data_IF_370756386408
#
_entry.id   IF_370756386408
#
_cell.length_a   1.000
_cell.length_b   1.000
_cell.length_c   1.000
_cell.angle_alpha   90.00
_cell.angle_beta   90.00
_cell.angle_gamma   90.00
#
_symmetry.space_group_name_H-M   'P 1'
#
loop_
_entity.id
_entity.type
_entity.pdbx_description
1 polymer ?
#
# COMPACT_ATOMS: atom_id res chain seq x y z
N UNK A 1 9.46 13.17 29.07
CA UNK A 1 8.52 12.27 30.22
C UNK A 1 7.92 11.35 28.91
N UNK A 2 7.82 11.60 27.42
CA UNK A 2 7.48 11.34 26.19
C UNK A 2 8.68 10.61 25.85
N UNK A 3 9.94 10.92 25.41
CA UNK A 3 11.02 10.28 24.94
C UNK A 3 11.17 9.67 25.62
N UNK A 4 11.53 9.51 27.06
CA UNK A 4 11.85 8.00 27.86
C UNK A 4 10.75 7.04 27.49
N UNK A 5 9.15 7.28 27.46
CA UNK A 5 8.47 6.48 27.27
C UNK A 5 8.58 5.36 25.15
N UNK A 6 9.07 6.19 25.10
CA UNK A 6 9.31 5.58 23.63
C UNK A 6 10.79 4.61 23.56
N UNK A 7 11.60 5.44 24.71
CA UNK A 7 12.57 4.46 25.20
C UNK A 7 12.62 3.62 25.69
N UNK A 8 11.62 3.31 26.69
CA UNK A 8 11.22 2.25 26.63
C UNK A 8 10.60 1.03 26.24
N UNK A 9 9.78 1.79 25.16
CA UNK A 9 8.66 0.83 24.13
C UNK A 9 10.07 -0.02 23.20
N UNK A 10 10.88 1.01 22.80
CA UNK A 10 11.75 0.38 22.01
C UNK A 10 12.95 -0.47 22.81
N UNK A 11 13.04 -0.52 23.93
CA UNK A 11 13.64 -1.81 24.49
C UNK A 11 12.96 -3.08 25.03
N UNK A 12 11.81 -2.66 25.39
CA UNK A 12 10.49 -3.69 24.90
C UNK A 12 10.79 -4.35 23.77
N UNK A 13 11.00 -3.89 22.58
CA UNK A 13 10.98 -4.22 21.78
C UNK A 13 12.22 -5.10 21.17
N UNK A 14 13.38 -4.52 21.78
CA UNK A 14 14.69 -4.74 21.06
C UNK A 14 15.69 -5.30 21.85
N UNK A 15 15.19 -4.81 23.46
CA UNK A 15 16.19 -5.22 24.33
C UNK A 15 16.30 -6.58 24.49
N UNK A 16 17.61 -6.80 25.65
CA UNK A 16 17.92 -8.37 26.18
C UNK A 16 17.38 -8.81 27.21
N UNK A 17 16.12 -9.84 27.25
CA UNK A 17 15.35 -9.88 28.10
C UNK A 17 16.14 -10.39 29.67
N UNK A 18 17.39 -10.88 29.57
CA UNK A 18 18.32 -11.18 30.70
C UNK A 18 18.36 -9.65 31.25
N UNK A 19 18.82 -9.00 30.40
CA UNK A 19 19.40 -7.93 31.17
C UNK A 19 18.27 -6.78 31.18
N UNK A 20 17.11 -6.21 30.75
CA UNK A 20 16.53 -4.85 30.63
C UNK A 20 15.59 -5.23 30.85
N UNK A 21 14.58 -4.81 31.61
CA UNK A 21 13.24 -5.00 32.43
C UNK A 21 12.26 -5.09 31.57
N UNK A 22 12.23 -4.13 30.49
CA UNK A 22 10.74 -4.51 29.12
C UNK A 22 10.97 -5.11 28.30
N UNK A 23 12.17 -5.59 28.08
CA UNK A 23 12.55 -6.82 27.53
C UNK A 23 11.89 -8.32 28.28
N UNK A 24 12.44 -8.50 29.55
CA UNK A 24 11.68 -9.18 30.43
C UNK A 24 10.11 -9.30 30.35
N UNK A 25 9.83 -8.18 30.66
CA UNK A 25 8.05 -7.83 30.21
C UNK A 25 7.34 -8.64 28.85
N UNK A 26 8.24 -8.79 27.96
CA UNK A 26 8.22 -9.23 25.91
C UNK A 26 8.19 -10.87 26.49
N UNK A 27 9.11 -11.45 27.17
CA UNK A 27 9.58 -12.60 27.24
C UNK A 27 8.40 -13.29 28.40
N UNK A 28 7.83 -12.44 29.13
CA UNK A 28 7.00 -13.07 29.75
C UNK A 28 5.59 -12.71 29.29
N UNK A 29 5.02 -12.07 28.09
CA UNK A 29 4.08 -12.11 27.32
C UNK A 29 4.67 -13.40 25.95
N UNK A 30 5.35 -14.20 25.98
CA UNK A 30 5.24 -15.38 25.09
C UNK A 30 6.43 -15.11 24.22
N UNK A 31 7.75 -13.72 23.83
CA UNK A 31 8.16 -13.18 23.13
C UNK A 31 9.47 -13.51 23.67
N UNK A 32 10.43 -14.02 23.95
CA UNK A 32 11.76 -13.96 24.29
C UNK A 32 12.57 -13.29 23.39
N UNK A 33 12.47 -13.54 21.94
CA UNK A 33 13.59 -13.28 21.31
C UNK A 33 13.37 -11.73 21.13
N UNK A 34 14.29 -10.83 20.96
CA UNK A 34 13.73 -9.21 20.39
C UNK A 34 13.54 -9.37 18.88
N UNK A 35 12.73 -8.11 18.46
CA UNK A 35 11.86 -7.93 17.35
C UNK A 35 13.47 -7.03 16.41
N UNK A 36 13.00 -7.19 15.61
CA UNK A 36 14.09 -6.55 14.36
C UNK A 36 13.51 -5.44 14.01
N UNK A 37 13.78 -4.20 14.53
CA UNK A 37 13.00 -3.00 14.38
C UNK A 37 14.30 -2.00 13.46
N UNK A 38 13.44 -1.42 12.77
CA UNK A 38 14.46 -0.64 11.56
C UNK A 38 13.96 0.16 11.77
N UNK A 39 12.80 0.70 11.43
CA UNK A 39 11.85 2.57 11.56
C UNK A 39 10.86 2.67 12.53
N UNK A 40 11.15 4.13 13.11
CA UNK A 40 10.84 4.40 13.84
C UNK A 40 10.01 6.12 13.28
N UNK A 41 8.37 5.68 13.15
CA UNK A 41 7.83 6.82 13.00
C UNK A 41 7.76 7.95 14.47
N UNK A 42 7.93 8.97 14.17
CA UNK A 42 7.85 10.32 15.05
C UNK A 42 6.43 11.04 15.21
N UNK A 43 5.46 10.57 15.98
CA UNK A 43 4.14 11.48 15.96
C UNK A 43 3.14 10.41 14.66
N UNK A 44 2.41 11.21 14.27
CA UNK A 44 1.22 11.10 13.48
C UNK A 44 0.26 12.48 12.92
N UNK A 45 0.51 12.19 11.71
CA UNK A 45 -0.53 14.28 10.94
C UNK A 45 0.02 15.24 11.97
N UNK A 46 1.19 15.25 12.11
CA UNK A 46 2.22 16.60 12.77
C UNK A 46 1.68 17.72 11.96
N UNK A 47 1.22 17.80 10.83
CA UNK A 47 1.22 19.18 9.85
C UNK A 47 -0.07 19.79 10.49
N UNK A 48 -0.90 19.45 11.45
CA UNK A 48 -1.90 20.09 12.19
C UNK A 48 -1.32 20.45 13.13
N UNK A 49 0.13 20.40 13.49
CA UNK A 49 0.30 20.92 14.39
C UNK A 49 2.18 21.50 14.21
N UNK A 50 2.53 22.10 13.36
CA UNK A 50 3.55 21.55 12.09
C UNK A 50 5.12 22.31 13.17
N UNK A 51 4.65 23.90 13.46
CA UNK A 51 5.40 24.74 14.25
C UNK A 51 6.01 24.19 15.46
N UNK A 52 5.27 23.13 16.08
CA UNK A 52 5.79 22.67 17.41
C UNK A 52 6.56 21.69 17.18
N UNK A 53 5.91 20.63 16.23
CA UNK A 53 6.95 19.77 15.56
C UNK A 53 8.47 19.97 15.47
N UNK A 54 8.29 21.23 13.89
CA UNK A 54 9.59 21.47 13.73
C UNK A 54 10.71 22.37 15.02
N UNK A 55 9.61 22.94 15.68
CA UNK A 55 10.80 23.86 16.36
C UNK A 55 11.45 23.08 17.37
N UNK A 56 10.48 21.96 18.14
CA UNK A 56 11.14 21.11 19.15
C UNK A 56 11.12 19.51 19.70
N UNK A 57 9.57 19.06 19.53
CA UNK A 57 9.20 17.69 19.04
C UNK A 57 10.22 16.65 18.67
N UNK A 58 10.39 16.71 17.34
CA UNK A 58 10.79 16.34 16.25
C UNK A 58 12.31 15.93 16.81
N UNK A 59 13.10 17.35 17.08
CA UNK A 59 14.78 17.52 17.73
C UNK A 59 14.78 16.77 18.92
N UNK A 60 13.48 16.55 19.92
CA UNK A 60 13.79 16.32 21.20
C UNK A 60 13.82 14.33 20.99
N UNK A 61 12.85 13.85 20.17
CA UNK A 61 12.63 12.88 20.25
C UNK A 61 13.92 12.16 19.53
N UNK A 62 14.19 12.37 18.11
CA UNK A 62 15.43 11.85 17.42
C UNK A 62 17.00 12.15 17.83
N UNK A 63 17.05 13.26 18.59
CA UNK A 63 18.29 12.83 19.61
C UNK A 63 18.38 12.53 20.80
N UNK A 64 17.38 12.33 21.44
CA UNK A 64 17.39 11.74 22.59
C UNK A 64 17.50 9.78 22.34
N UNK A 65 16.95 9.42 21.14
CA UNK A 65 16.77 8.20 20.76
C UNK A 65 17.66 7.76 20.06
N UNK A 66 18.78 8.46 19.89
CA UNK A 66 20.12 8.07 18.68
C UNK A 66 20.83 8.52 19.94
N UNK A 67 20.83 8.99 21.09
CA UNK A 67 21.28 9.36 22.47
C UNK A 67 21.39 7.38 22.82
N UNK A 68 20.15 7.13 23.65
CA UNK A 68 19.95 5.78 23.68
C UNK A 68 20.43 4.56 23.37
N UNK A 69 20.58 4.42 21.67
CA UNK A 69 20.23 3.29 20.69
C UNK A 69 21.51 4.28 19.84
N UNK A 70 22.77 4.41 20.16
CA UNK A 70 23.81 4.64 18.68
C UNK A 70 24.17 4.55 18.04
N UNK A 71 24.08 2.91 18.04
CA UNK A 71 24.43 1.79 17.08
C UNK A 71 23.31 0.92 16.61
N UNK A 72 22.39 1.77 16.57
CA UNK A 72 20.98 0.68 16.20
C UNK A 72 20.48 0.79 14.50
N UNK A 73 21.11 1.38 13.82
CA UNK A 73 20.80 1.84 12.64
C UNK A 73 19.58 2.12 12.36
N UNK A 74 18.37 2.54 13.21
CA UNK A 74 17.16 3.06 13.14
C UNK A 74 16.88 4.30 12.01
N UNK A 75 16.17 4.35 11.44
CA UNK A 75 15.28 5.34 10.45
C UNK A 75 14.18 5.69 10.80
N UNK A 76 14.07 6.84 11.14
CA UNK A 76 12.83 7.93 11.28
C UNK A 76 12.39 8.88 10.68
N UNK A 77 10.84 8.55 10.38
CA UNK A 77 9.73 9.41 10.12
C UNK A 77 9.38 10.43 10.06
N UNK A 78 9.38 11.10 9.23
CA UNK A 78 8.98 12.18 10.01
C UNK A 78 7.00 12.24 9.03
N UNK A 79 6.43 12.68 9.88
CA UNK A 79 4.98 12.71 9.52
C UNK A 79 4.51 14.52 9.75
N UNK A 80 4.83 15.16 9.02
CA UNK A 80 4.54 16.93 8.80
C UNK A 80 4.76 16.91 7.17
N UNK A 81 4.09 18.37 6.84
CA UNK A 81 4.37 18.47 5.48
C UNK A 81 6.21 17.86 4.99
N UNK A 82 6.07 17.41 3.34
CA UNK A 82 7.45 17.52 3.04
C UNK A 82 8.33 18.55 2.96
N UNK A 83 7.88 19.89 2.75
CA UNK A 83 8.18 21.10 2.42
C UNK A 83 8.78 21.60 3.91
N UNK A 84 8.57 21.04 5.13
CA UNK A 84 8.62 21.60 6.43
C UNK A 84 10.20 21.34 7.25
N UNK A 85 11.20 22.26 6.90
CA UNK A 85 12.78 21.86 7.32
C UNK A 85 12.43 21.14 9.08
N UNK A 86 13.25 20.29 9.16
CA UNK A 86 13.43 19.93 10.58
C UNK A 86 14.75 19.88 10.93
N UNK A 87 15.32 19.91 12.05
CA UNK A 87 16.27 19.50 12.51
C UNK A 87 16.89 18.48 13.70
N UNK A 88 16.82 17.26 13.41
CA UNK A 88 18.30 16.67 12.65
C UNK A 88 17.15 16.84 10.98
N UNK A 89 18.09 16.95 10.17
CA UNK A 89 17.00 16.69 9.02
C UNK A 89 16.24 15.06 8.51
N UNK A 90 15.24 14.81 8.18
CA UNK A 90 14.85 13.91 7.69
C UNK A 90 15.27 12.80 6.95
N UNK A 91 15.24 11.88 6.70
CA UNK A 91 15.24 11.16 5.90
C UNK A 91 14.26 9.71 4.84
N UNK A 92 13.64 9.78 5.93
CA UNK A 92 12.28 9.17 6.13
C UNK A 92 11.05 10.24 6.12
N UNK A 93 9.82 10.11 5.37
CA UNK A 93 9.04 10.46 5.65
C UNK A 93 7.56 10.00 5.39
N UNK A 94 6.45 9.73 6.23
CA UNK A 94 5.10 9.68 5.98
C UNK A 94 4.23 10.18 5.44
N UNK A 95 3.42 9.86 4.24
CA UNK A 95 2.64 10.81 3.36
C UNK A 95 0.98 10.37 3.70
N UNK A 96 -0.25 10.57 4.08
CA UNK A 96 -1.34 10.42 3.70
C UNK A 96 -2.08 10.96 2.97
N UNK A 97 -2.92 10.12 2.31
CA UNK A 97 -4.01 10.32 1.25
C UNK A 97 -5.59 10.30 1.48
N UNK A 98 -6.09 11.08 1.67
CA UNK A 98 -7.59 10.16 1.68
C UNK A 98 -8.54 11.17 0.34
N UNK A 99 -9.04 10.66 -0.70
CA UNK A 99 -9.46 11.48 -1.81
C UNK A 99 -10.78 10.73 -2.38
N UNK A 100 -11.21 11.19 -3.25
CA UNK A 100 -12.13 10.84 -4.34
C UNK A 100 -11.35 9.75 -5.72
N UNK A 101 -11.65 8.53 -6.32
CA UNK A 101 -11.20 7.97 -7.34
C UNK A 101 -9.84 8.41 -8.15
N UNK A 102 -10.73 9.69 -8.74
CA UNK A 102 -10.39 10.77 -9.81
C UNK A 102 -8.94 10.85 -9.26
N UNK A 103 -8.56 11.42 -8.19
CA UNK A 103 -6.73 11.92 -7.71
C UNK A 103 -6.22 10.98 -7.70
N UNK A 104 -6.76 9.33 -7.01
CA UNK A 104 -5.95 8.66 -7.64
C UNK A 104 -5.23 7.86 -8.65
N UNK A 105 -6.17 8.27 -9.32
CA UNK A 105 -5.67 7.70 -11.05
C UNK A 105 -4.69 8.69 -11.14
N UNK A 106 -4.96 10.24 -11.58
CA UNK A 106 -4.22 10.66 -11.72
C UNK A 106 -2.56 11.04 -11.15
N UNK A 107 -2.62 10.65 -9.58
CA UNK A 107 -1.43 10.74 -9.59
C UNK A 107 -0.67 9.21 -9.27
N UNK A 108 -1.29 8.29 -10.33
CA UNK A 108 -0.43 6.97 -10.02
C UNK A 108 0.78 6.90 -11.05
N UNK A 109 1.32 8.37 -11.16
CA UNK A 109 2.64 8.74 -12.07
C UNK A 109 3.67 9.48 -10.88
N UNK A 110 3.20 9.69 -9.89
CA UNK A 110 3.25 11.36 -9.23
C UNK A 110 5.57 11.04 -8.76
N UNK A 111 5.87 9.43 -8.48
CA UNK A 111 6.75 9.06 -7.72
C UNK A 111 7.90 9.23 -8.68
N UNK A 112 7.24 9.08 -10.24
CA UNK A 112 8.30 8.77 -11.73
C UNK A 112 9.01 9.22 -11.57
N UNK A 113 8.91 11.14 -11.45
CA UNK A 113 9.68 11.81 -11.28
C UNK A 113 10.80 12.54 -10.30
N UNK A 114 9.91 11.51 -8.75
CA UNK A 114 10.39 12.00 -7.86
C UNK A 114 11.91 12.05 -7.60
N UNK A 115 12.87 12.52 -6.97
CA UNK A 115 14.54 12.79 -6.86
C UNK A 115 14.50 11.59 -6.18
N UNK A 116 15.53 10.86 -6.55
CA UNK A 116 16.22 9.64 -6.18
C UNK A 116 17.19 9.79 -4.53
N UNK A 117 17.44 11.09 -4.63
CA UNK A 117 18.53 11.51 -3.59
C UNK A 117 17.80 12.24 -2.59
N UNK A 118 16.69 12.31 -2.58
CA UNK A 118 15.75 12.36 -1.58
C UNK A 118 15.15 11.18 -0.45
N UNK A 119 14.30 12.06 0.37
CA UNK A 119 14.00 11.36 1.09
C UNK A 119 13.08 10.42 0.27
N UNK A 120 13.12 9.17 1.15
CA UNK A 120 12.35 7.71 0.82
C UNK A 120 10.82 8.05 1.74
N UNK A 121 9.76 7.58 1.14
CA UNK A 121 8.43 7.79 1.21
C UNK A 121 8.10 6.54 1.91
N UNK A 122 7.34 6.53 3.50
CA UNK A 122 5.92 5.41 3.28
C UNK A 122 4.90 6.01 3.55
N UNK A 123 3.80 5.52 2.13
CA UNK A 123 2.71 5.73 2.14
C UNK A 123 1.64 5.16 3.38
N UNK A 124 1.95 5.93 4.44
CA UNK A 124 1.59 5.34 5.62
C UNK A 124 -0.06 5.04 5.63
N UNK A 125 -1.13 6.13 5.23
CA UNK A 125 -2.33 6.01 5.33
C UNK A 125 -3.04 6.05 3.59
N UNK A 126 -3.60 5.61 3.31
CA UNK A 126 -4.61 6.05 2.47
C UNK A 126 -5.85 5.37 1.93
N UNK A 127 -6.75 6.19 1.08
CA UNK A 127 -8.01 5.25 0.69
C UNK A 127 -8.99 6.25 -0.32
N UNK A 128 -9.78 5.86 -1.07
CA UNK A 128 -10.43 6.17 -1.48
C UNK A 128 -11.90 6.59 -0.70
N UNK A 129 -11.95 7.87 -0.29
CA UNK A 129 -13.04 8.13 1.14
C UNK A 129 -14.46 9.15 0.45
N UNK A 130 -14.21 8.92 -0.82
CA UNK A 130 -15.49 9.85 -0.98
C UNK A 130 -15.66 9.89 -2.79
N UNK A 131 -16.89 9.66 -3.49
CA UNK A 131 -16.77 10.64 -4.56
C UNK A 131 -17.27 11.57 -5.13
N UNK A 132 -17.07 12.90 -4.00
CA UNK A 132 -17.04 14.13 -4.54
C UNK A 132 -16.11 14.73 -4.05
N UNK A 133 -14.76 15.23 -4.75
CA UNK A 133 -14.00 16.32 -4.37
C UNK A 133 -13.97 17.16 -3.23
N UNK A 134 -15.09 17.64 -3.15
CA UNK A 134 -15.30 18.50 -2.47
C UNK A 134 -16.14 18.67 -1.04
N UNK A 135 -16.18 17.40 -0.51
CA UNK A 135 -16.88 16.40 0.70
C UNK A 135 -15.73 15.04 0.87
N UNK A 136 -14.70 14.80 0.87
CA UNK A 136 -13.66 14.29 0.99
C UNK A 136 -13.99 13.50 2.22
N UNK A 137 -14.24 14.12 3.50
CA UNK A 137 -14.24 14.04 4.94
C UNK A 137 -15.87 14.23 5.58
N UNK A 138 -16.83 14.78 4.67
CA UNK A 138 -18.14 15.52 5.29
C UNK A 138 -18.89 13.83 4.89
N UNK A 139 -20.00 14.02 5.62
CA UNK A 139 -21.02 12.90 5.83
C UNK A 139 -21.60 11.96 4.45
N UNK A 140 -22.21 10.91 4.46
CA UNK A 140 -22.47 10.26 3.33
C UNK A 140 -23.39 10.76 2.57
N UNK A 141 -23.78 12.20 2.97
CA UNK A 141 -25.16 12.83 1.98
C UNK A 141 -24.52 13.41 0.96
N UNK A 142 -23.35 13.45 1.26
CA UNK A 142 -22.93 14.50 0.08
C UNK A 142 -20.80 13.64 -0.53
N UNK A 143 -21.39 12.75 -0.53
CA UNK A 143 -21.03 11.59 -1.20
C UNK A 143 -19.67 10.72 -0.22
N UNK A 144 -19.54 11.01 0.69
CA UNK A 144 -18.62 10.11 1.84
C UNK A 144 -18.99 8.89 1.45
N UNK A 145 -18.15 7.42 1.38
CA UNK A 145 -18.43 6.02 1.35
C UNK A 145 -18.90 5.34 2.92
N UNK A 146 -19.59 4.76 2.67
CA UNK A 146 -19.74 3.89 3.81
C UNK A 146 -18.73 2.74 3.72
N UNK A 147 -18.71 2.45 2.49
CA UNK A 147 -17.91 0.63 2.70
C UNK A 147 -16.82 1.03 1.15
N UNK A 148 -15.61 0.74 0.95
CA UNK A 148 -15.08 0.56 -0.35
C UNK A 148 -15.59 0.40 -1.76
N UNK A 149 -15.97 1.03 -2.50
CA UNK A 149 -16.32 0.65 -3.91
C UNK A 149 -15.40 -0.09 -4.74
N UNK A 150 -15.66 -1.10 -5.76
CA UNK A 150 -15.20 -1.63 -6.91
C UNK A 150 -14.01 -0.69 -7.56
N UNK A 151 -14.84 0.79 -7.91
CA UNK A 151 -14.16 2.15 -8.47
C UNK A 151 -13.16 2.33 -7.69
N UNK A 152 -13.32 2.63 -6.51
CA UNK A 152 -12.07 3.25 -5.38
C UNK A 152 -11.29 1.94 -5.08
N UNK A 153 -11.67 0.83 -5.14
CA UNK A 153 -10.59 -0.31 -5.27
C UNK A 153 -9.26 -0.15 -6.30
N UNK A 154 -10.21 -0.12 -7.89
CA UNK A 154 -9.32 0.10 -8.73
C UNK A 154 -8.48 1.12 -8.88
N UNK A 155 -8.98 2.83 -8.61
CA UNK A 155 -8.36 3.76 -8.70
C UNK A 155 -7.29 3.22 -7.19
N UNK A 156 -7.59 2.80 -6.32
CA UNK A 156 -6.21 2.58 -5.47
C UNK A 156 -5.33 1.45 -6.32
N UNK A 157 -5.72 0.68 -6.78
CA UNK A 157 -5.16 -0.40 -7.83
C UNK A 157 -4.04 0.76 -8.48
N UNK A 158 -4.73 1.69 -9.42
CA UNK A 158 -3.97 2.37 -10.18
C UNK A 158 -2.82 2.70 -10.21
N UNK A 159 -2.99 3.59 -8.57
CA UNK A 159 -2.37 3.84 -7.88
C UNK A 159 -0.88 3.23 -7.40
N UNK A 160 -1.55 2.41 -6.70
CA UNK A 160 -0.51 0.83 -6.06
C UNK A 160 0.76 0.66 -7.22
N UNK A 161 0.38 0.92 -8.60
CA UNK A 161 1.08 0.37 -9.58
C UNK A 161 1.94 1.20 -9.56
N UNK A 162 1.77 2.56 -9.52
CA UNK A 162 2.83 3.84 -9.31
C UNK A 162 3.94 3.32 -8.16
N UNK A 163 3.36 3.09 -6.92
CA UNK A 163 4.01 2.97 -5.51
C UNK A 163 5.24 2.15 -6.14
N UNK A 164 4.58 0.92 -6.53
CA UNK A 164 5.14 -0.35 -6.60
C UNK A 164 6.61 0.27 -7.36
N UNK A 165 5.78 0.57 -8.51
CA UNK A 165 7.11 0.58 -9.77
C UNK A 165 8.10 1.66 -9.52
N UNK A 166 8.27 2.08 -8.12
CA UNK A 166 8.87 3.59 -7.37
C UNK A 166 9.70 3.47 -6.03
N UNK A 167 9.56 1.79 -6.12
CA UNK A 167 9.82 0.88 -4.83
C UNK A 167 11.47 1.15 -4.17
N UNK A 168 11.84 2.08 -5.05
CA UNK A 168 13.24 2.68 -4.75
C UNK A 168 13.36 4.14 -3.94
N UNK A 169 12.24 4.29 -4.08
CA UNK A 169 11.74 5.33 -3.08
C UNK A 169 10.66 5.53 -2.52
N UNK A 170 9.06 4.94 -3.01
CA UNK A 170 8.64 4.65 -1.78
C UNK A 170 8.54 3.05 -1.01
N UNK A 171 9.38 3.02 -0.24
CA UNK A 171 9.92 1.66 0.88
C UNK A 171 8.59 0.95 1.17
N UNK A 172 7.95 1.50 1.61
CA UNK A 172 5.93 0.97 2.25
C UNK A 172 5.03 1.85 1.92
N UNK A 173 3.55 1.15 1.62
CA UNK A 173 2.30 1.46 1.90
C UNK A 173 1.49 0.35 2.69
N UNK A 174 0.43 1.28 3.66
CA UNK A 174 -0.73 0.60 4.15
C UNK A 174 -1.97 1.54 4.03
N UNK A 175 -3.01 1.01 3.64
CA UNK A 175 -4.56 1.39 3.42
C UNK A 175 -4.78 1.84 5.25
N UNK A 176 -5.61 2.81 5.17
CA UNK A 176 -5.95 3.24 6.15
C UNK A 176 -7.57 4.20 6.29
N UNK A 177 -8.46 3.44 7.58
CA UNK A 177 -8.42 2.84 8.28
C UNK A 177 -8.68 1.43 7.91
N UNK A 178 -8.31 0.35 8.78
CA UNK A 178 -8.18 -1.11 8.34
C UNK A 178 -9.36 -2.19 8.84
N UNK A 179 -9.81 -1.48 9.86
CA UNK A 179 -11.71 -2.15 9.99
C UNK A 179 -12.42 -1.63 10.65
N UNK A 180 -13.36 -2.01 11.21
CA UNK A 180 -14.76 -1.31 11.34
C UNK A 180 -15.34 -2.57 11.98
N UNK A 181 -16.27 -2.03 13.14
CA UNK A 181 -17.48 -2.80 13.67
C UNK A 181 -18.90 -1.91 12.59
N UNK A 182 -19.16 -3.02 11.97
CA UNK A 182 -20.35 -2.34 11.22
C UNK A 182 -21.45 -1.55 12.07
N UNK A 183 -21.98 -1.33 13.24
CA UNK A 183 -22.81 -0.85 14.13
C UNK A 183 -22.21 0.96 14.83
N UNK A 184 -20.70 0.31 14.83
CA UNK A 184 -20.08 1.97 15.45
C UNK A 184 -18.91 2.11 14.72
N UNK A 185 -19.12 2.46 13.52
CA UNK A 185 -17.63 3.11 12.99
C UNK A 185 -17.69 4.41 13.37
N UNK A 186 -16.52 4.67 13.81
CA UNK A 186 -16.15 6.74 14.02
C UNK A 186 -15.86 7.16 12.61
N UNK A 187 -15.07 6.19 11.41
CA UNK A 187 -14.78 6.69 9.90
C UNK A 187 -14.74 5.78 9.22
N UNK A 188 -15.11 6.19 8.39
CA UNK A 188 -15.61 5.07 7.43
C UNK A 188 -15.02 5.89 5.27
N UNK A 189 -14.81 5.26 4.54
CA UNK A 189 -14.91 3.64 4.38
C UNK A 189 -13.76 2.91 5.44
N UNK A 190 -13.81 1.44 5.71
CA UNK A 190 -12.54 0.50 6.47
C UNK A 190 -12.54 -0.45 5.41
N UNK A 191 -10.84 -1.13 5.37
CA UNK A 191 -10.58 -1.85 4.58
C UNK A 191 -11.28 -3.16 4.85
N UNK A 192 -11.56 -3.36 6.23
CA UNK A 192 -12.54 -4.64 6.56
C UNK A 192 -13.63 -4.11 7.41
N UNK A 193 -14.78 -4.72 7.05
CA UNK A 193 -15.97 -4.34 7.91
C UNK A 193 -16.56 -6.21 9.02
N UNK A 194 -16.89 -5.93 10.25
CA UNK A 194 -16.94 -6.88 10.89
C UNK A 194 -17.89 -6.91 11.82
N UNK A 195 -18.76 -7.52 12.22
CA UNK A 195 -19.62 -8.21 13.33
C UNK A 195 -19.33 -9.02 14.55
N UNK A 196 -20.19 -9.46 15.18
CA UNK A 196 -19.75 -10.64 16.48
C UNK A 196 -19.10 -12.13 15.56
N UNK A 197 -20.09 -12.23 14.67
CA UNK A 197 -20.26 -13.27 13.57
C UNK A 197 -19.73 -13.23 12.42
N UNK A 198 -19.23 -12.45 11.70
CA UNK A 198 -18.58 -12.41 10.34
C UNK A 198 -16.95 -11.19 9.83
N UNK A 199 -17.40 -11.21 8.68
CA UNK A 199 -15.85 -10.32 8.79
C UNK A 199 -16.17 -10.76 6.67
N UNK A 200 -16.23 -9.01 6.78
CA UNK A 200 -16.59 -9.00 5.03
C UNK A 200 -15.35 -8.40 4.97
N UNK A 201 -14.51 -8.80 3.93
CA UNK A 201 -13.55 -8.05 3.16
C UNK A 201 -13.81 -7.16 2.07
N UNK A 202 -13.54 -5.61 2.06
CA UNK A 202 -13.99 -4.89 0.92
C UNK A 202 -13.27 -5.40 -0.28
N UNK A 203 -13.33 -4.77 -1.73
CA UNK A 203 -12.90 -4.79 -2.82
C UNK A 203 -11.64 -3.96 -2.37
N UNK A 204 -11.34 -2.74 -2.06
CA UNK A 204 -9.89 -2.34 -1.52
C UNK A 204 -8.96 -3.13 -0.83
N UNK A 205 -9.34 -4.48 -0.06
CA UNK A 205 -9.04 -5.82 0.80
C UNK A 205 -8.52 -6.18 -0.09
N UNK A 206 -9.30 -6.92 -1.08
CA UNK A 206 -8.65 -7.41 -1.96
C UNK A 206 -7.54 -7.04 -3.02
N UNK A 207 -7.59 -5.76 -3.75
CA UNK A 207 -6.82 -4.97 -3.99
C UNK A 207 -5.09 -5.05 -3.08
N UNK A 208 -5.55 -4.57 -1.88
CA UNK A 208 -4.17 -5.30 -1.11
C UNK A 208 -3.52 -6.24 -1.18
N UNK A 209 -4.19 -7.75 -0.93
CA UNK A 209 -3.99 -8.47 -1.06
C UNK A 209 -3.31 -9.12 -2.04
N UNK A 210 -4.03 -9.10 -3.43
CA UNK A 210 -3.86 -9.40 -4.98
C UNK A 210 -2.26 -8.65 -4.32
N UNK A 211 -1.85 -7.57 -4.58
CA UNK A 211 -0.79 -6.49 -4.65
C UNK A 211 0.61 -7.01 -3.42
N UNK A 212 0.09 -7.44 -2.46
CA UNK A 212 0.60 -8.21 -1.02
C UNK A 212 1.45 -9.33 -1.42
N UNK A 213 0.55 -10.36 -2.12
CA UNK A 213 1.09 -11.52 -2.02
C UNK A 213 1.76 -12.05 -3.46
N UNK A 214 1.34 -10.87 -4.43
CA UNK A 214 2.05 -11.43 -5.77
C UNK A 214 3.21 -10.29 -5.94
N UNK A 215 4.50 -10.33 -4.99
CA UNK A 215 5.53 -9.61 -5.03
C UNK A 215 6.63 -9.96 -6.06
N UNK A 216 7.47 -9.32 -6.30
CA UNK A 216 9.12 -9.45 -6.81
C UNK A 216 9.76 -8.97 -6.22
N UNK A 217 11.13 -9.10 -6.01
CA UNK A 217 12.46 -8.97 -5.62
C UNK A 217 12.55 -7.33 -6.16
N UNK A 218 12.64 -7.41 -7.57
CA UNK A 218 12.96 -6.44 -8.59
C UNK A 218 11.98 -6.17 -9.41
N UNK A 219 11.79 -4.62 -9.92
CA UNK A 219 10.86 -4.25 -11.01
C UNK A 219 11.18 -4.29 -12.15
N UNK A 220 10.57 -4.52 -12.92
CA UNK A 220 10.87 -4.93 -14.72
C UNK A 220 10.36 -3.50 -14.83
N UNK A 221 11.55 -2.60 -15.77
CA UNK A 221 11.30 -1.74 -16.77
C UNK A 221 10.41 -2.01 -17.70
N UNK A 222 9.51 -1.69 -17.99
CA UNK A 222 8.46 -1.55 -19.54
C UNK A 222 8.34 -0.73 -20.05
N UNK A 223 8.29 -0.32 -21.54
CA UNK A 223 8.28 -0.18 -22.62
C UNK A 223 7.07 -0.76 -23.33
N UNK A 224 5.91 0.73 -23.50
CA UNK A 224 5.82 1.73 -23.07
C UNK A 224 5.96 1.73 -21.77
N UNK A 225 5.93 3.09 -21.12
CA UNK A 225 6.33 3.65 -19.45
C UNK A 225 4.62 3.49 -19.88
N UNK A 226 4.03 3.15 -18.44
CA UNK A 226 2.94 3.65 -17.71
C UNK A 226 2.45 5.24 -18.59
N UNK A 227 1.38 5.88 -18.49
CA UNK A 227 1.04 7.00 -19.31
C UNK A 227 -0.30 7.64 -18.35
N UNK A 228 -0.76 9.01 -18.42
CA UNK A 228 -2.02 9.61 -17.77
C UNK A 228 -2.91 9.04 -19.37
N UNK A 229 -2.15 9.32 -20.52
CA UNK A 229 -3.04 9.63 -21.69
C UNK A 229 -4.37 8.39 -22.31
N UNK A 230 -3.72 7.26 -21.10
CA UNK A 230 -4.60 5.60 -21.41
C UNK A 230 -4.80 5.49 -20.02
N UNK A 231 -6.32 4.61 -19.74
CA UNK A 231 -6.84 4.18 -18.87
C UNK A 231 -6.27 3.15 -18.24
N UNK A 232 -5.03 2.41 -18.02
CA UNK A 232 -4.59 1.06 -18.03
C UNK A 232 -2.96 1.36 -17.52
N UNK A 233 -3.22 0.93 -15.79
CA UNK A 233 -1.88 1.26 -15.04
C UNK A 233 -1.15 -0.03 -15.33
N UNK A 234 -0.03 -0.35 -14.75
CA UNK A 234 0.62 -1.09 -14.71
C UNK A 234 2.19 -1.23 -13.83
N UNK A 235 2.52 -2.30 -13.42
CA UNK A 235 3.83 -2.57 -12.74
C UNK A 235 3.90 -4.10 -12.85
N UNK A 236 5.01 -4.26 -13.39
CA UNK A 236 5.87 -5.87 -13.75
C UNK A 236 6.95 -5.89 -12.53
N UNK A 237 6.70 -7.32 -12.04
CA UNK A 237 8.08 -7.72 -10.81
C UNK A 237 8.62 -8.70 -11.41
N UNK A 238 9.99 -9.08 -10.80
CA UNK A 238 10.29 -10.45 -10.78
C UNK A 238 10.74 -10.94 -9.25
N UNK A 239 10.76 -12.25 -9.41
CA UNK A 239 11.30 -12.79 -8.36
C UNK A 239 12.42 -13.64 -8.45
N UNK A 240 13.74 -13.44 -8.88
CA UNK A 240 14.78 -14.24 -9.14
C UNK A 240 14.94 -15.64 -8.25
N UNK A 241 14.57 -15.84 -7.10
CA UNK A 241 14.67 -16.89 -6.58
C UNK A 241 13.11 -17.73 -6.42
N UNK A 242 12.44 -17.28 -6.75
CA UNK A 242 10.93 -18.41 -7.18
C UNK A 242 10.88 -18.17 -8.78
N UNK A 243 11.89 -17.80 -9.46
CA UNK A 243 11.29 -17.41 -10.61
C UNK A 243 10.04 -17.12 -11.63
N UNK A 244 9.92 -16.12 -10.55
CA UNK A 244 8.40 -15.58 -11.15
C UNK A 244 8.41 -14.60 -11.53
N UNK A 245 7.72 -14.11 -12.45
CA UNK A 245 7.22 -12.41 -12.73
C UNK A 245 5.94 -11.88 -12.82
N UNK A 246 5.29 -10.97 -12.13
CA UNK A 246 4.19 -10.40 -11.80
C UNK A 246 3.89 -9.12 -12.32
N UNK A 247 2.73 -9.69 -13.74
CA UNK A 247 2.53 -8.39 -13.87
C UNK A 247 1.29 -7.76 -13.28
N UNK A 248 0.70 -6.75 -12.62
CA UNK A 248 -0.06 -6.22 -12.01
C UNK A 248 -0.82 -4.92 -12.89
N UNK A 249 -1.84 -4.98 -13.34
CA UNK A 249 -2.93 -4.02 -14.30
C UNK A 249 -4.12 -3.76 -13.77
N UNK A 250 -4.37 -2.65 -13.48
CA UNK A 250 -5.55 -1.56 -13.29
C UNK A 250 -6.19 -1.03 -14.45
N UNK A 251 -7.53 -1.04 -15.02
CA UNK A 251 -8.18 -0.37 -16.60
C UNK A 251 -8.92 0.17 -15.14
N UNK A 252 -8.87 1.64 -15.27
CA UNK A 252 -10.00 2.37 -14.67
C UNK A 252 -10.60 3.27 -15.72
N UNK A 253 -11.01 2.70 -17.23
CA UNK A 253 -12.01 2.84 -17.84
C UNK A 253 -13.47 2.04 -17.51
N UNK A 254 -14.62 2.74 -18.11
CA UNK A 254 -15.64 1.79 -18.41
C UNK A 254 -15.94 1.18 -19.36
N UNK A 255 -14.96 0.80 -20.23
CA UNK A 255 -14.93 -0.05 -21.35
C UNK A 255 -13.85 -1.33 -21.05
N UNK A 256 -14.07 -2.43 -21.87
CA UNK A 256 -12.84 -2.98 -21.85
C UNK A 256 -11.86 -2.36 -22.64
N UNK A 257 -10.39 -2.77 -22.30
CA UNK A 257 -9.20 -2.33 -22.93
C UNK A 257 -8.02 -3.60 -23.19
N UNK A 258 -8.12 -4.04 -24.45
CA UNK A 258 -7.24 -4.91 -25.08
C UNK A 258 -5.74 -5.10 -25.07
N UNK A 259 -4.82 -5.84 -24.37
CA UNK A 259 -3.78 -5.52 -23.94
C UNK A 259 -3.02 -6.79 -24.52
N UNK A 260 -2.02 -6.45 -25.21
CA UNK A 260 -0.54 -7.31 -25.57
C UNK A 260 0.52 -6.72 -24.76
N UNK A 261 0.86 -8.15 -24.41
CA UNK A 261 1.93 -8.45 -23.12
C UNK A 261 3.44 -8.83 -24.19
N UNK A 262 4.44 -8.36 -24.64
CA UNK A 262 5.48 -8.66 -25.00
C UNK A 262 6.36 -8.65 -24.18
N UNK A 263 7.39 -9.61 -23.91
CA UNK A 263 8.36 -10.02 -22.89
C UNK A 263 9.52 -10.30 -23.68
N UNK A 264 10.80 -9.97 -22.51
CA UNK A 264 12.25 -10.11 -23.57
C UNK A 264 12.62 -11.46 -23.24
N UNK A 265 11.57 -12.68 -22.58
CA UNK A 265 11.95 -14.06 -21.91
C UNK A 265 11.35 -14.82 -22.07
N UNK A 266 11.20 -16.10 -22.50
CA UNK A 266 10.12 -17.14 -22.35
C UNK A 266 9.27 -17.48 -21.31
N UNK A 267 8.36 -17.74 -21.45
CA UNK A 267 6.89 -18.24 -20.19
C UNK A 267 7.18 -19.81 -20.12
N UNK A 268 8.18 -20.07 -19.08
CA UNK A 268 8.43 -22.42 -19.00
C UNK A 268 7.20 -22.33 -18.94
N UNK A 269 6.21 -22.23 -18.51
CA UNK A 269 4.71 -22.89 -18.18
C UNK A 269 3.71 -22.75 -19.32
N UNK A 270 2.84 -23.75 -19.60
CA UNK A 270 2.02 -23.80 -20.18
C UNK A 270 0.72 -22.50 -19.92
N UNK A 271 0.68 -22.60 -19.14
CA UNK A 271 -0.38 -21.62 -18.67
C UNK A 271 0.50 -20.15 -18.08
N UNK A 272 -0.61 -18.88 -17.76
CA UNK A 272 -0.50 -17.58 -16.70
C UNK A 272 -1.04 -17.86 -16.01
N UNK A 273 -1.19 -17.94 -14.54
CA UNK A 273 -1.87 -17.71 -13.62
C UNK A 273 -2.36 -16.27 -13.47
N UNK A 274 -3.91 -16.25 -13.58
CA UNK A 274 -4.74 -15.07 -13.32
C UNK A 274 -5.38 -14.80 -11.95
N UNK A 275 -5.72 -13.45 -11.56
CA UNK A 275 -6.09 -13.22 -10.38
C UNK A 275 -7.26 -12.06 -10.87
N UNK A 276 -8.34 -11.99 -10.87
CA UNK A 276 -9.26 -10.73 -11.72
C UNK A 276 -10.36 -10.64 -10.35
N UNK A 277 -9.87 -9.19 -10.20
CA UNK A 277 -11.15 -8.39 -9.51
C UNK A 277 -12.13 -7.44 -10.64
N UNK A 278 -13.51 -8.01 -10.56
CA UNK A 278 -14.61 -6.75 -11.13
C UNK A 278 -15.85 -7.53 -10.46
N UNK A 279 -16.42 -6.38 -11.09
CA UNK A 279 -17.85 -6.88 -10.71
C UNK A 279 -19.17 -6.29 -12.13
N UNK A 280 -20.25 -6.43 -11.92
CA UNK A 280 -21.09 -5.98 -13.37
C UNK A 280 -21.42 -4.65 -13.17
N UNK A 281 -20.99 -4.03 -12.00
CA UNK A 281 -21.18 -2.62 -11.76
C UNK A 281 -19.52 -1.72 -10.86
N UNK A 282 -19.36 -0.60 -11.15
CA UNK A 282 -18.55 -0.02 -10.43
C UNK A 282 -18.21 0.15 -9.23
N UNK A 283 -19.56 0.92 -8.71
CA UNK A 283 -20.23 1.53 -7.68
C UNK A 283 -20.39 0.65 -6.76
N UNK A 284 -20.56 -1.05 -6.76
CA UNK A 284 -21.13 -2.19 -6.29
C UNK A 284 -19.58 -2.34 -4.63
N UNK A 285 -20.62 -2.40 -3.78
CA UNK A 285 -19.39 -2.51 -2.45
C UNK A 285 -19.41 -4.00 -1.78
N UNK A 286 -18.93 -4.49 -1.23
CA UNK A 286 -18.95 -5.55 -0.46
C UNK A 286 -19.63 -5.35 1.05
N UNK A 287 -20.99 -5.82 1.80
CA UNK A 287 -21.60 -5.71 2.48
C UNK A 287 -21.77 -6.95 3.75
N UNK A 288 -22.12 -6.65 4.84
CA UNK A 288 -22.56 -8.10 5.07
C UNK A 288 -23.56 -9.13 4.51
N UNK A 289 -24.56 -8.35 4.03
CA UNK A 289 -25.83 -8.85 3.35
C UNK A 289 -25.49 -9.22 1.82
N UNK A 290 -24.25 -9.29 1.22
CA UNK A 290 -23.51 -9.36 0.03
C UNK A 290 -21.73 -9.23 -0.16
N UNK A 291 -21.58 -10.35 0.98
CA UNK A 291 -19.84 -10.18 1.12
C UNK A 291 -19.06 -10.32 0.51
N UNK A 292 -19.51 -10.92 -0.57
CA UNK A 292 -18.91 -11.27 -2.73
C UNK A 292 -19.40 -10.47 -3.16
N UNK A 293 -20.08 -9.73 -3.44
CA UNK A 293 -20.56 -8.56 -4.63
C UNK A 293 -19.01 -8.16 -5.46
N UNK A 294 -18.25 -7.81 -4.91
CA UNK A 294 -16.74 -8.08 -5.83
C UNK A 294 -15.58 -8.77 -4.89
N UNK A 295 -15.51 -9.83 -5.88
CA UNK A 295 -14.85 -10.43 -4.92
C UNK A 295 -13.49 -11.47 -6.24
N UNK A 296 -12.35 -11.79 -5.99
CA UNK A 296 -11.29 -12.02 -7.04
C UNK A 296 -11.78 -13.14 -7.41
N UNK A 297 -11.83 -13.50 -8.68
CA UNK A 297 -11.60 -14.64 -9.40
C UNK A 297 -10.47 -15.74 -10.04
N UNK A 298 -9.71 -16.49 -9.58
CA UNK A 298 -8.80 -17.36 -9.96
C UNK A 298 -9.04 -17.73 -11.42
N UNK A 299 -8.03 -17.40 -12.02
CA UNK A 299 -8.38 -18.58 -13.90
C UNK A 299 -6.84 -18.42 -14.09
N UNK A 300 -6.45 -19.31 -15.80
CA UNK A 300 -5.37 -19.54 -16.43
C UNK A 300 -5.62 -18.50 -17.60
N UNK A 301 -4.40 -18.11 -18.24
CA UNK A 301 -4.63 -17.91 -19.80
C UNK A 301 -3.49 -18.80 -20.63
N UNK A 302 -4.29 -20.03 -21.05
CA UNK A 302 -3.47 -20.63 -21.48
C UNK A 302 -2.37 -20.36 -22.83
N UNK A 303 -1.18 -20.41 -22.63
CA UNK A 303 -0.10 -20.40 -23.67
C UNK A 303 1.24 -21.39 -24.06
N UNK A 304 1.97 -21.33 -25.39
CA UNK A 304 2.85 -22.43 -26.05
C UNK A 304 3.97 -21.95 -24.81
N UNK A 305 4.34 -22.92 -24.38
CA UNK A 305 5.48 -23.06 -23.43
C UNK A 305 7.01 -22.02 -24.38
N UNK A 306 7.47 -21.69 -23.91
CA UNK A 306 8.61 -20.55 -24.63
C UNK A 306 8.00 -19.13 -25.11
N UNK A 307 6.84 -19.27 -25.08
CA UNK A 307 5.99 -18.11 -25.49
C UNK A 307 6.58 -17.26 -25.43
N UNK A 308 6.70 -15.95 -25.99
CA UNK A 308 7.43 -14.68 -25.22
C UNK A 308 6.50 -13.49 -25.39
N UNK A 309 4.91 -13.53 -25.46
CA UNK A 309 3.80 -12.92 -25.81
C UNK A 309 2.29 -13.68 -25.57
N UNK A 310 1.71 -12.93 -24.84
CA UNK A 310 0.13 -12.99 -24.55
C UNK A 310 -0.77 -11.87 -24.86
N UNK A 311 -2.09 -11.83 -24.70
CA UNK A 311 -3.30 -10.88 -24.94
C UNK A 311 -3.82 -11.17 -23.95
N UNK A 312 -4.63 -10.33 -23.57
CA UNK A 312 -5.59 -10.53 -22.36
C UNK A 312 -6.68 -9.22 -22.81
N UNK A 313 -7.92 -8.89 -22.44
CA UNK A 313 -9.19 -7.98 -22.46
C UNK A 313 -9.08 -7.99 -21.08
N UNK A 314 -8.85 -7.33 -20.80
CA UNK A 314 -9.23 -6.28 -19.38
C UNK A 314 -10.40 -5.92 -19.33
N UNK A 315 -11.14 -6.13 -18.41
CA UNK A 315 -12.93 -6.02 -18.14
C UNK A 315 -12.65 -4.65 -17.64
N UNK A 316 -13.81 -3.59 -18.13
CA UNK A 316 -13.71 -2.15 -17.40
C UNK A 316 -14.10 -2.29 -16.37
N UNK A 317 -13.18 -1.37 -15.50
CA UNK A 317 -12.87 -1.04 -13.83
C UNK A 317 -13.11 -2.45 -13.02
N UNK A 318 -11.23 -2.93 -13.69
CA UNK A 318 -11.05 -4.63 -13.46
C UNK A 318 -9.70 -4.23 -12.44
N UNK A 319 -9.11 -5.20 -11.72
CA UNK A 319 -7.86 -5.14 -11.59
C UNK A 319 -7.23 -7.03 -11.80
N UNK A 320 -6.47 -7.10 -12.45
CA UNK A 320 -5.84 -8.09 -12.85
C UNK A 320 -4.00 -8.26 -12.38
N UNK A 321 -3.89 -9.47 -11.97
CA UNK A 321 -2.52 -9.79 -11.30
C UNK A 321 -2.23 -11.24 -12.08
N UNK A 322 -1.43 -11.18 -13.50
CA UNK A 322 -0.54 -12.33 -13.90
C UNK A 322 0.74 -13.09 -13.45
N UNK A 323 0.44 -14.18 -13.48
CA UNK A 323 1.87 -14.62 -12.92
C UNK A 323 1.92 -16.31 -13.35
N UNK A 324 3.65 -16.15 -13.91
CA UNK A 324 3.77 -17.17 -15.12
C UNK A 324 5.50 -17.17 -14.69
N UNK A 325 5.48 -18.22 -14.90
CA UNK A 325 7.15 -18.79 -14.31
C UNK A 325 8.00 -18.88 -15.70
N UNK A 326 9.45 -18.43 -15.40
CA UNK A 326 10.20 -17.84 -16.29
C UNK A 326 11.88 -18.85 -15.98
N UNK A 327 12.26 -19.23 -16.75
CA UNK A 327 13.84 -19.51 -16.88
C UNK A 327 14.75 -18.50 -16.39
N UNK A 328 14.34 -17.13 -16.86
CA UNK A 328 15.06 -15.78 -16.55
C UNK A 328 15.91 -15.58 -15.05
#
# INVERSE_FOLDING_TARGET
>A
PYVQDAINEIQFLTGDAKTNQWAKLRAQYGHPAPYKLKYIEIGNEDWVSADTYANYRWKAFVTGLKAAFPNSGFEYLATTYPETTLSPAYTHIDVHQFNIPAWFIENALQYDNYPRDGAKVFFGEYAVTSTNASCVFGPPSCGRLVYPTLQGAVAEAAFLTGLERNSDVVFASSYAPSMQHVSSAGWSPNLASFDAGSVVKSPSYHVQHMFSTNRGTEVIKTNPAPSANIPLHWVASHDSKAKGVYIKAANTANTTYGVKFSLEFPISNKSIGLTLLTASNATVSNTLDNPNAAAPKAGTIPVTSGATSFSYVMPANSVAVFNMKTNW
#
